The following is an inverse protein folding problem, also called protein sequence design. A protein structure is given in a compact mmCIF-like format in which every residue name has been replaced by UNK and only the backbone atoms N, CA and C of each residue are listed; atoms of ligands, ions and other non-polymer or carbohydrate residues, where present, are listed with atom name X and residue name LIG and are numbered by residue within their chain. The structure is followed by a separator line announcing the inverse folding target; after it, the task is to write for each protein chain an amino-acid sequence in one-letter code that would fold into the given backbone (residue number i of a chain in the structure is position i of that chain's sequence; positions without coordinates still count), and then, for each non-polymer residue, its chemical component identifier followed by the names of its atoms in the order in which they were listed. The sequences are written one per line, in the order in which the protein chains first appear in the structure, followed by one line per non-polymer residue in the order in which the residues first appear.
data_IF_337174703731
#
_entry.id   IF_337174703731
#
_cell.length_a   1.000
_cell.length_b   1.000
_cell.length_c   1.000
_cell.angle_alpha   90.00
_cell.angle_beta   90.00
_cell.angle_gamma   90.00
#
_symmetry.space_group_name_H-M   'P 1'
#
loop_
_entity.id
_entity.type
_entity.pdbx_description
1 polymer ?
#
# COMPACT_ATOMS: atom_id res chain seq x y z
N UNK A 1 24.41 16.34 -23.65
CA UNK A 1 23.71 15.62 -24.71
C UNK A 1 23.67 14.26 -23.80
N UNK A 2 22.93 14.07 -23.57
CA UNK A 2 22.35 12.20 -23.09
C UNK A 2 23.35 11.62 -23.99
N UNK A 3 23.88 10.76 -23.06
CA UNK A 3 24.86 9.58 -23.67
C UNK A 3 23.86 8.39 -24.18
N UNK A 4 24.02 8.05 -25.61
CA UNK A 4 23.29 7.38 -26.19
C UNK A 4 23.56 5.77 -25.39
N UNK A 5 23.49 5.35 -24.14
CA UNK A 5 23.59 3.86 -23.65
C UNK A 5 21.99 3.64 -24.40
N UNK A 6 22.84 2.13 -24.54
CA UNK A 6 21.67 1.12 -25.26
C UNK A 6 20.69 1.14 -24.48
N UNK A 7 19.58 0.60 -24.21
CA UNK A 7 17.92 0.38 -23.86
C UNK A 7 18.86 -0.55 -23.02
N UNK A 8 18.49 -0.85 -21.34
CA UNK A 8 18.36 -1.13 -20.71
C UNK A 8 17.18 -2.53 -20.39
N UNK A 9 17.36 -3.62 -20.29
CA UNK A 9 16.44 -4.47 -19.85
C UNK A 9 16.22 -4.59 -18.08
N UNK A 10 15.12 -4.35 -17.80
CA UNK A 10 14.96 -4.71 -16.25
C UNK A 10 13.84 -6.35 -16.27
N UNK A 11 14.15 -6.64 -15.39
CA UNK A 11 13.64 -8.53 -15.29
C UNK A 11 13.18 -8.08 -13.71
N UNK A 12 11.52 -7.87 -13.48
CA UNK A 12 11.13 -8.29 -12.68
C UNK A 12 10.70 -8.96 -12.17
N UNK A 13 10.62 -9.71 -10.87
CA UNK A 13 9.76 -10.99 -10.93
C UNK A 13 9.35 -10.45 -9.46
N UNK A 14 7.71 -11.17 -9.87
CA UNK A 14 6.63 -11.18 -8.72
C UNK A 14 5.38 -12.30 -9.08
N UNK A 15 4.88 -13.28 -7.57
CA UNK A 15 4.27 -14.00 -7.83
C UNK A 15 2.90 -14.21 -9.04
N UNK A 16 1.91 -13.23 -8.91
CA UNK A 16 1.27 -12.99 -9.29
C UNK A 16 0.74 -10.96 -10.14
N UNK A 17 0.28 -11.05 -10.95
CA UNK A 17 -0.38 -9.98 -11.05
C UNK A 17 -1.88 -9.47 -10.58
N UNK A 18 -2.68 -9.80 -9.86
CA UNK A 18 -3.71 -9.84 -9.36
C UNK A 18 -4.06 -8.59 -8.79
N UNK A 19 -4.30 -8.19 -7.27
CA UNK A 19 -4.60 -6.96 -6.98
C UNK A 19 -3.65 -6.74 -5.50
N UNK A 20 -3.06 -5.90 -5.38
CA UNK A 20 -2.04 -5.53 -4.59
C UNK A 20 -1.38 -4.02 -4.70
N UNK A 21 -0.89 -3.79 -3.77
CA UNK A 21 0.58 -2.65 -3.89
C UNK A 21 1.32 -2.90 -4.27
N UNK A 22 2.08 -4.35 -4.17
CA UNK A 22 3.47 -4.71 -4.85
C UNK A 22 3.28 -4.75 -6.37
N UNK A 23 1.96 -5.58 -7.07
CA UNK A 23 1.20 -5.77 -8.33
C UNK A 23 1.34 -4.64 -9.00
N UNK A 24 0.79 -2.95 -8.72
CA UNK A 24 0.12 -1.62 -8.74
C UNK A 24 1.57 -1.22 -8.89
N UNK A 25 3.07 -1.26 -7.96
CA UNK A 25 4.19 -0.85 -7.97
C UNK A 25 4.79 -1.25 -9.08
N UNK A 26 4.47 -3.12 -9.31
CA UNK A 26 5.10 -3.59 -10.57
C UNK A 26 4.83 -2.80 -11.84
N UNK A 27 3.37 -2.66 -12.10
CA UNK A 27 2.98 -1.64 -13.47
C UNK A 27 3.73 -0.03 -13.50
N UNK A 28 3.29 0.42 -12.32
CA UNK A 28 3.86 1.62 -12.27
C UNK A 28 5.77 1.81 -12.50
N UNK A 29 6.43 0.41 -12.69
CA UNK A 29 7.73 0.62 -12.71
C UNK A 29 8.08 0.39 -13.87
N UNK A 30 7.15 -1.04 -14.40
CA UNK A 30 7.30 -1.22 -16.07
C UNK A 30 6.86 0.15 -16.79
N UNK A 31 5.81 0.77 -16.39
CA UNK A 31 5.53 2.14 -17.40
C UNK A 31 6.58 3.15 -17.55
N UNK A 32 7.15 3.17 -16.13
CA UNK A 32 8.46 4.56 -16.16
C UNK A 32 9.29 4.13 -17.05
N UNK A 33 9.90 2.54 -16.92
CA UNK A 33 10.98 2.16 -17.66
C UNK A 33 10.91 2.15 -19.25
N UNK A 34 9.74 1.62 -19.58
CA UNK A 34 9.14 2.37 -21.19
C UNK A 34 9.08 3.30 -21.82
N UNK A 35 8.43 4.30 -21.00
CA UNK A 35 8.24 5.76 -21.02
C UNK A 35 9.61 6.37 -21.46
N UNK A 36 11.01 5.75 -20.66
CA UNK A 36 12.40 5.67 -20.71
C UNK A 36 13.06 5.61 -21.69
N UNK A 37 12.15 4.56 -22.62
CA UNK A 37 12.91 3.91 -24.14
C UNK A 37 13.40 2.10 -23.30
N UNK A 38 13.47 2.14 -21.79
CA UNK A 38 13.68 0.59 -21.31
C UNK A 38 13.10 -0.33 -21.60
N UNK A 39 13.67 -1.75 -21.42
CA UNK A 39 12.64 -2.78 -21.78
C UNK A 39 12.19 -2.96 -20.85
N UNK A 40 10.79 -3.33 -20.29
CA UNK A 40 10.17 -4.41 -18.62
C UNK A 40 9.69 -5.04 -18.65
N UNK A 41 11.09 -6.10 -18.24
CA UNK A 41 10.09 -7.59 -18.19
C UNK A 41 9.59 -7.69 -17.39
N UNK A 42 8.59 -8.47 -16.99
CA UNK A 42 8.15 -9.48 -15.94
C UNK A 42 7.90 -10.61 -15.84
N UNK A 43 8.70 -11.47 -14.91
CA UNK A 43 8.25 -13.10 -14.77
C UNK A 43 7.08 -12.85 -13.70
N UNK A 44 6.37 -13.22 -14.29
CA UNK A 44 4.84 -13.80 -13.46
C UNK A 44 4.07 -14.75 -14.22
N UNK A 45 2.75 -15.25 -12.99
CA UNK A 45 2.17 -15.86 -13.35
C UNK A 45 1.17 -15.45 -14.31
N UNK A 46 0.68 -14.59 -14.56
CA UNK A 46 0.13 -13.41 -15.12
C UNK A 46 -1.35 -12.75 -13.46
N UNK A 47 -2.44 -12.70 -14.25
CA UNK A 47 -3.27 -12.27 -13.37
C UNK A 47 -4.21 -11.19 -13.64
N UNK A 48 -5.06 -10.62 -12.84
CA UNK A 48 -6.13 -9.40 -13.69
C UNK A 48 -5.60 -7.76 -14.06
N UNK A 49 -4.45 -7.71 -13.74
CA UNK A 49 -3.65 -6.97 -14.14
C UNK A 49 -2.67 -7.32 -15.23
N UNK A 50 -2.48 -8.09 -15.86
CA UNK A 50 -2.10 -8.67 -17.11
C UNK A 50 -2.44 -7.33 -18.29
N UNK A 51 -3.52 -7.17 -18.53
CA UNK A 51 -3.79 -6.12 -19.73
C UNK A 51 -3.16 -5.15 -19.55
N UNK A 52 -3.12 -4.53 -17.72
CA UNK A 52 -2.95 -2.64 -17.51
C UNK A 52 -0.93 -3.07 -17.37
N UNK A 53 0.06 -4.15 -17.65
CA UNK A 53 0.74 -4.01 -18.27
C UNK A 53 1.09 -3.88 -19.09
N UNK A 54 0.54 -4.67 -20.10
CA UNK A 54 0.62 -4.72 -21.65
C UNK A 54 0.59 -3.11 -22.33
N UNK A 55 -0.79 -2.71 -21.61
CA UNK A 55 -0.99 -1.74 -21.88
C UNK A 55 0.11 -0.71 -21.59
N UNK A 56 1.03 -0.78 -20.83
CA UNK A 56 2.43 -0.11 -20.41
C UNK A 56 3.23 -0.12 -21.19
N UNK A 57 3.49 -1.13 -21.83
CA UNK A 57 4.43 -1.13 -22.75
C UNK A 57 5.20 -2.33 -21.71
N UNK A 58 4.84 -3.00 -21.07
CA UNK A 58 5.36 -4.28 -20.44
C UNK A 58 5.67 -5.18 -20.59
N UNK A 59 6.10 -6.25 -20.89
CA UNK A 59 6.45 -7.47 -21.50
C UNK A 59 6.27 -8.77 -20.51
N UNK A 60 5.18 -9.10 -20.61
CA UNK A 60 5.30 -10.92 -19.31
C UNK A 60 5.50 -11.52 -19.76
N UNK A 61 6.57 -12.10 -18.90
CA UNK A 61 7.22 -13.27 -19.14
C UNK A 61 6.62 -14.38 -17.97
N UNK A 62 5.61 -15.58 -18.71
CA UNK A 62 4.88 -16.21 -17.84
C UNK A 62 5.93 -17.37 -17.13
N UNK A 63 5.45 -17.27 -15.86
CA UNK A 63 6.47 -18.42 -15.23
C UNK A 63 5.54 -18.69 -13.89
N UNK A 64 5.23 -19.43 -13.26
CA UNK A 64 5.09 -20.04 -11.79
C UNK A 64 5.75 -19.77 -11.10
N UNK A 65 6.02 -18.42 -10.63
CA UNK A 65 7.60 -18.49 -9.81
C UNK A 65 7.19 -18.12 -8.13
N UNK A 66 5.67 -18.27 -7.77
CA UNK A 66 5.28 -18.21 -6.46
C UNK A 66 5.56 -19.35 -5.23
N UNK A 67 5.99 -20.36 -5.70
CA UNK A 67 5.85 -21.71 -5.14
C UNK A 67 7.32 -21.52 -4.08
N UNK A 68 6.99 -22.31 -3.29
CA UNK A 68 7.60 -22.64 -1.76
C UNK A 68 8.39 -23.60 -1.43
N UNK A 69 8.17 -24.39 -2.91
CA UNK A 69 8.96 -25.82 -2.71
C UNK A 69 10.06 -25.94 -3.07
N UNK A 70 11.19 -26.33 -2.57
CA UNK A 70 12.68 -25.62 -3.15
C UNK A 70 13.11 -26.11 -4.57
N UNK A 71 12.87 -27.40 -4.89
CA UNK A 71 12.74 -28.35 -6.36
C UNK A 71 12.40 -27.60 -7.42
N UNK A 72 11.06 -26.74 -7.15
CA UNK A 72 10.52 -26.22 -7.92
C UNK A 72 11.43 -24.41 -7.85
N UNK A 73 11.82 -24.40 -7.00
CA UNK A 73 12.29 -22.78 -6.85
C UNK A 73 13.69 -22.95 -7.85
N UNK A 74 14.49 -24.23 -7.34
CA UNK A 74 15.87 -24.11 -8.13
C UNK A 74 15.93 -24.12 -9.72
N UNK A 75 14.77 -24.57 -9.95
CA UNK A 75 14.15 -25.10 -11.70
C UNK A 75 13.87 -23.72 -12.09
N UNK A 76 12.80 -22.55 -11.20
CA UNK A 76 12.77 -21.44 -11.05
C UNK A 76 14.37 -20.64 -11.31
N UNK A 77 15.18 -20.89 -10.52
CA UNK A 77 16.34 -20.02 -10.92
C UNK A 77 17.02 -20.52 -12.22
N UNK A 78 17.10 -21.69 -12.53
CA UNK A 78 17.42 -22.25 -14.09
C UNK A 78 16.85 -21.39 -15.06
N UNK A 79 15.54 -21.05 -14.84
CA UNK A 79 14.82 -20.71 -15.65
C UNK A 79 14.90 -19.12 -16.45
N UNK A 80 14.60 -18.64 -14.46
CA UNK A 80 15.68 -17.10 -14.79
C UNK A 80 16.50 -16.64 -15.64
N UNK A 81 17.80 -17.37 -15.36
CA UNK A 81 19.07 -17.51 -15.77
C UNK A 81 19.12 -17.72 -17.33
N UNK A 82 18.10 -18.22 -17.49
CA UNK A 82 17.83 -18.67 -19.35
C UNK A 82 17.17 -17.47 -19.65
N UNK A 83 16.03 -17.28 -19.12
CA UNK A 83 15.50 -15.90 -19.42
C UNK A 83 16.17 -14.28 -19.39
N UNK A 84 17.24 -14.42 -18.47
CA UNK A 84 18.30 -13.35 -18.33
C UNK A 84 19.31 -13.24 -19.12
N UNK A 85 19.92 -14.65 -19.63
CA UNK A 85 20.77 -14.97 -20.94
C UNK A 85 20.34 -14.37 -22.49
N UNK A 86 19.50 -15.15 -22.74
CA UNK A 86 18.53 -15.05 -23.84
C UNK A 86 17.65 -13.19 -24.14
N UNK A 87 17.45 -12.73 -22.93
CA UNK A 87 17.04 -11.43 -23.48
C UNK A 87 18.38 -10.04 -23.07
N UNK A 88 18.91 -10.53 -22.73
CA UNK A 88 19.81 -9.72 -22.27
C UNK A 88 19.65 -8.84 -21.39
N UNK A 89 19.00 -9.23 -20.05
CA UNK A 89 18.85 -8.71 -19.10
C UNK A 89 19.87 -8.20 -17.58
N UNK A 90 19.71 -6.66 -17.77
CA UNK A 90 21.07 -5.88 -16.84
C UNK A 90 20.64 -5.85 -15.21
N UNK A 91 19.50 -6.49 -15.01
CA UNK A 91 19.40 -6.32 -13.37
C UNK A 91 17.87 -7.13 -13.12
N UNK A 92 18.01 -7.95 -12.13
CA UNK A 92 16.49 -8.25 -11.61
C UNK A 92 16.30 -8.01 -10.09
N UNK A 93 14.91 -6.94 -10.37
CA UNK A 93 14.28 -6.76 -9.39
C UNK A 93 13.29 -7.91 -8.76
N UNK A 94 13.57 -8.29 -7.46
CA UNK A 94 12.27 -9.00 -7.23
C UNK A 94 11.40 -8.33 -6.00
N UNK A 95 10.40 -8.58 -5.93
CA UNK A 95 9.27 -8.00 -5.48
C UNK A 95 8.44 -8.76 -4.47
N UNK A 96 9.02 -10.12 -4.22
CA UNK A 96 8.24 -10.80 -3.13
C UNK A 96 9.46 -11.84 -3.21
N UNK A 97 9.10 -12.81 -1.70
CA UNK A 97 10.01 -13.53 -0.58
C UNK A 97 10.34 -14.72 -1.70
N UNK A 98 9.03 -15.30 -2.45
CA UNK A 98 9.00 -16.87 -2.85
C UNK A 98 9.84 -16.36 -4.27
N UNK A 99 10.22 -15.52 -5.14
CA UNK A 99 10.59 -15.56 -6.38
C UNK A 99 11.99 -14.59 -6.20
N UNK A 100 12.08 -14.08 -4.99
CA UNK A 100 12.93 -13.85 -4.58
C UNK A 100 14.38 -14.44 -4.21
N UNK A 101 14.38 -15.51 -3.80
CA UNK A 101 15.42 -16.60 -3.82
C UNK A 101 15.39 -17.15 -5.31
N UNK A 102 14.20 -17.59 -5.88
CA UNK A 102 14.79 -18.41 -7.44
C UNK A 102 15.78 -16.82 -8.13
N UNK A 103 15.25 -15.71 -7.75
CA UNK A 103 15.88 -14.56 -8.40
C UNK A 103 17.81 -14.31 -8.13
N UNK A 104 17.50 -14.38 -7.27
CA UNK A 104 18.94 -14.38 -6.30
C UNK A 104 19.94 -15.38 -6.48
N UNK A 105 19.46 -16.96 -6.59
CA UNK A 105 19.90 -17.84 -7.53
C UNK A 105 21.05 -17.86 -8.92
N UNK A 106 19.71 -16.92 -9.41
CA UNK A 106 19.90 -16.65 -10.88
C UNK A 106 20.92 -15.58 -11.12
N UNK A 107 20.65 -14.44 -10.44
CA UNK A 107 21.91 -13.70 -10.66
C UNK A 107 23.56 -13.98 -10.35
N UNK A 108 23.32 -14.97 -8.96
CA UNK A 108 24.60 -15.18 -8.89
C UNK A 108 25.18 -16.48 -9.67
N UNK A 109 24.41 -16.76 -10.75
CA UNK A 109 24.56 -17.58 -11.85
C UNK A 109 25.32 -16.80 -13.26
N UNK A 110 24.50 -15.54 -13.01
CA UNK A 110 24.41 -14.70 -13.93
C UNK A 110 25.19 -13.67 -14.33
N UNK A 111 26.34 -13.17 -12.65
CA UNK A 111 26.48 -11.97 -12.71
C UNK A 111 26.26 -10.92 -12.52
N UNK A 112 24.40 -10.97 -12.35
CA UNK A 112 24.04 -10.13 -12.42
C UNK A 112 23.35 -9.18 -11.70
N UNK A 113 23.52 -8.21 -11.25
CA UNK A 113 22.76 -6.89 -9.84
C UNK A 113 21.30 -8.07 -9.63
N UNK A 114 21.19 -7.81 -8.02
CA UNK A 114 20.36 -7.72 -7.62
C UNK A 114 19.39 -6.58 -6.77
N UNK A 115 18.71 -6.69 -6.66
CA UNK A 115 17.68 -5.69 -6.34
C UNK A 115 15.98 -6.30 -5.48
N UNK A 116 15.97 -5.57 -4.57
CA UNK A 116 14.73 -6.10 -3.63
C UNK A 116 13.72 -4.89 -2.98
N UNK A 117 12.33 -5.01 -3.26
CA UNK A 117 11.56 -4.02 -2.97
C UNK A 117 10.68 -4.88 -1.38
N UNK A 118 10.83 -4.32 0.19
CA UNK A 118 10.22 -4.86 0.67
C UNK A 118 9.11 -3.89 0.94
N UNK A 119 7.71 -4.85 0.82
CA UNK A 119 6.42 -4.48 0.56
C UNK A 119 5.61 -4.45 2.09
N UNK A 120 5.88 -5.29 2.98
CA UNK A 120 4.75 -5.58 4.16
C UNK A 120 5.96 -5.88 4.97
N UNK A 121 5.45 -5.61 6.29
CA UNK A 121 6.22 -6.18 7.51
C UNK A 121 5.69 -8.11 7.90
N UNK A 122 7.14 -8.51 8.05
CA UNK A 122 7.02 -10.33 7.18
C UNK A 122 7.18 -10.55 9.00
N UNK A 123 6.01 -11.01 8.95
CA UNK A 123 6.21 -12.41 10.56
C UNK A 123 7.10 -13.28 10.85
N UNK A 124 7.66 -12.95 11.77
CA UNK A 124 9.11 -13.80 11.62
C UNK A 124 8.78 -14.78 13.59
N UNK A 125 8.43 -16.00 13.35
CA UNK A 125 7.94 -17.02 14.09
C UNK A 125 8.81 -18.58 13.59
N UNK A 126 10.18 -18.00 14.50
CA UNK A 126 11.17 -19.18 14.45
C UNK A 126 12.38 -18.74 13.37
N UNK A 127 13.42 -19.20 13.67
CA UNK A 127 14.22 -19.08 12.84
C UNK A 127 14.61 -19.33 11.75
N UNK A 128 13.49 -20.32 11.08
CA UNK A 128 13.76 -20.73 9.26
C UNK A 128 13.07 -20.03 9.11
N UNK A 129 11.60 -19.61 9.52
CA UNK A 129 10.93 -18.28 8.55
C UNK A 129 12.00 -16.61 8.51
N UNK A 130 12.37 -16.81 9.45
CA UNK A 130 13.50 -15.32 9.08
C UNK A 130 14.10 -15.73 8.15
N UNK A 131 15.05 -16.78 8.26
CA UNK A 131 16.04 -17.08 7.28
C UNK A 131 15.40 -17.15 6.06
N UNK A 132 14.05 -17.48 5.80
CA UNK A 132 13.32 -17.76 4.13
C UNK A 132 13.06 -15.96 4.27
N UNK A 133 12.44 -15.10 5.33
CA UNK A 133 12.28 -14.24 5.22
C UNK A 133 13.77 -12.92 4.60
N UNK A 134 14.43 -13.43 5.01
CA UNK A 134 16.06 -12.68 4.85
C UNK A 134 16.57 -12.42 3.30
N UNK A 135 15.69 -12.98 2.46
CA UNK A 135 16.48 -12.84 0.72
C UNK A 135 15.80 -12.03 0.58
N UNK A 136 14.78 -10.82 1.31
CA UNK A 136 14.70 -9.76 0.86
C UNK A 136 15.11 -8.48 1.26
N UNK A 137 16.12 -8.93 2.13
CA UNK A 137 17.34 -8.05 2.47
C UNK A 137 18.43 -8.27 2.29
N UNK A 138 18.67 -9.18 0.86
CA UNK A 138 20.08 -9.31 -0.11
C UNK A 138 20.48 -8.88 -0.53
N UNK A 139 19.31 -8.17 -1.28
CA UNK A 139 19.44 -7.10 -2.62
C UNK A 139 21.29 -6.40 -2.57
N UNK A 140 21.69 -5.89 -3.31
CA UNK A 140 22.65 -4.73 -3.77
C UNK A 140 22.37 -3.60 -3.25
N UNK A 141 20.73 -3.18 -3.92
CA UNK A 141 19.83 -2.10 -3.15
C UNK A 141 18.64 -2.87 -2.66
N UNK A 142 18.58 -2.52 -1.88
CA UNK A 142 16.93 -2.83 -1.05
C UNK A 142 16.15 -1.92 -0.48
N UNK A 143 14.84 -1.92 -1.45
CA UNK A 143 14.17 -0.84 -1.28
C UNK A 143 13.24 -0.44 -0.68
N UNK A 144 12.82 0.10 0.84
CA UNK A 144 12.15 0.19 1.99
C UNK A 144 10.87 1.17 1.69
N UNK A 145 9.62 0.83 1.56
CA UNK A 145 8.47 1.08 1.15
C UNK A 145 8.13 2.45 2.05
N UNK A 146 9.10 2.38 3.47
CA UNK A 146 8.87 3.92 4.44
C UNK A 146 10.32 3.78 5.34
N UNK A 147 10.70 4.44 6.16
CA UNK A 147 11.43 4.56 6.72
C UNK A 147 11.75 3.64 8.51
N UNK A 148 10.29 3.21 8.61
CA UNK A 148 9.87 1.88 10.10
C UNK A 148 10.10 1.06 9.33
N UNK A 149 9.93 1.02 7.95
CA UNK A 149 10.22 -0.54 7.09
C UNK A 149 12.14 -0.39 7.06
N UNK A 150 12.54 0.77 6.61
CA UNK A 150 14.20 0.21 7.01
C UNK A 150 14.81 0.06 8.00
N UNK A 151 14.45 0.78 8.98
CA UNK A 151 14.88 0.87 10.41
C UNK A 151 14.75 -1.16 10.80
N UNK A 152 13.37 -1.00 10.42
CA UNK A 152 12.87 -3.05 10.68
C UNK A 152 14.13 -3.68 10.13
N UNK A 153 14.25 -3.33 8.65
CA UNK A 153 15.13 -4.29 7.67
C UNK A 153 16.93 -4.24 8.21
N UNK A 154 17.21 -3.06 8.66
CA UNK A 154 18.68 -2.95 9.13
C UNK A 154 18.58 -3.42 10.51
N UNK A 155 17.70 -3.54 11.23
CA UNK A 155 17.91 -3.92 12.63
C UNK A 155 17.66 -5.54 12.31
N UNK A 156 16.79 -6.33 11.74
CA UNK A 156 16.74 -7.60 11.88
C UNK A 156 17.36 -8.49 11.05
N UNK A 157 17.67 -8.22 10.14
CA UNK A 157 18.56 -8.74 8.97
C UNK A 157 19.77 -8.46 9.04
N UNK A 158 20.81 -6.82 9.99
CA UNK A 158 21.89 -6.99 9.86
C UNK A 158 21.92 -6.03 8.99
N UNK A 159 21.00 -5.62 7.66
CA UNK A 159 22.07 -5.32 6.37
C UNK A 159 22.20 -3.91 6.62
N UNK A 160 23.74 -3.85 6.03
CA UNK A 160 24.47 -2.25 6.17
C UNK A 160 23.06 -1.12 5.22
N UNK A 161 23.01 -0.07 6.44
CA UNK A 161 22.26 1.09 5.84
C UNK A 161 22.64 1.30 4.38
N UNK A 162 23.74 1.61 4.09
CA UNK A 162 23.87 1.88 2.85
C UNK A 162 23.70 1.49 1.62
N UNK A 163 22.78 0.07 1.80
CA UNK A 163 22.33 -0.90 0.45
C UNK A 163 21.06 -0.70 0.59
N UNK A 164 20.58 0.14 1.77
CA UNK A 164 18.57 0.60 2.33
C UNK A 164 18.62 1.61 1.51
N UNK A 165 17.47 1.47 0.58
CA UNK A 165 17.02 3.28 -0.19
C UNK A 165 15.23 3.27 0.16
N UNK A 166 15.21 4.07 1.29
CA UNK A 166 13.52 4.29 1.34
C UNK A 166 13.42 5.17 -0.41
N UNK A 167 12.06 4.31 -0.60
CA UNK A 167 11.31 4.72 -1.82
C UNK A 167 9.29 4.46 -1.04
N UNK A 168 9.35 5.51 -0.63
CA UNK A 168 7.88 5.74 -0.26
C UNK A 168 6.80 4.84 -1.66
N UNK A 169 5.68 4.17 -1.42
CA UNK A 169 4.88 3.82 -2.18
C UNK A 169 4.44 4.57 -3.38
N UNK A 170 3.86 4.94 -4.30
CA UNK A 170 3.36 6.03 -5.02
C UNK A 170 1.82 5.81 -5.45
N UNK A 171 0.75 6.78 -5.23
CA UNK A 171 -0.04 7.14 -4.69
C UNK A 171 -0.38 8.10 -5.93
N UNK A 172 -1.67 8.12 -7.04
CA UNK A 172 -1.57 8.63 -8.23
C UNK A 172 -2.68 10.07 -7.81
N UNK A 173 -1.62 11.02 -7.34
CA UNK A 173 -2.53 12.20 -6.75
C UNK A 173 -3.62 13.06 -7.57
N UNK A 174 -3.48 12.49 -8.80
CA UNK A 174 -4.68 13.31 -9.79
C UNK A 174 -5.45 12.30 -9.96
N UNK A 175 -5.39 11.01 -9.65
CA UNK A 175 -6.86 10.31 -9.53
C UNK A 175 -7.43 10.32 -7.96
N UNK A 176 -6.25 10.75 -7.35
CA UNK A 176 -6.85 10.89 -6.10
C UNK A 176 -7.21 12.81 -5.58
N UNK A 177 -7.70 13.30 -6.71
CA UNK A 177 -7.99 14.71 -6.30
C UNK A 177 -9.98 14.91 -6.49
N UNK A 178 -10.54 15.99 -6.19
CA UNK A 178 -11.51 15.63 -5.40
C UNK A 178 -12.40 16.33 -6.74
N UNK A 179 -11.90 17.06 -7.81
CA UNK A 179 -12.19 17.43 -8.92
C UNK A 179 -12.00 16.65 -9.62
N UNK A 180 -11.46 15.35 -9.44
CA UNK A 180 -11.35 14.49 -10.45
C UNK A 180 -12.63 12.92 -10.18
N UNK A 181 -13.27 13.27 -9.17
CA UNK A 181 -14.61 12.95 -9.16
C UNK A 181 -15.76 13.09 -9.75
N UNK A 182 -16.26 13.21 -10.63
CA UNK A 182 -17.54 13.53 -11.38
C UNK A 182 -18.66 13.22 -9.91
N UNK A 183 -19.69 13.98 -10.37
CA UNK A 183 -20.96 13.63 -9.15
C UNK A 183 -21.38 12.22 -9.36
N UNK A 184 -21.92 12.05 -10.49
CA UNK A 184 -22.78 10.29 -10.82
C UNK A 184 -21.95 9.65 -10.14
N UNK A 185 -20.44 9.40 -9.70
CA UNK A 185 -19.38 8.71 -9.15
C UNK A 185 -19.73 8.52 -7.58
N UNK A 186 -19.87 10.12 -7.14
CA UNK A 186 -20.57 10.02 -5.92
C UNK A 186 -21.62 9.36 -5.02
N UNK A 187 -22.68 9.40 -6.38
CA UNK A 187 -23.80 9.40 -6.22
C UNK A 187 -24.02 7.68 -6.58
N UNK A 188 -23.46 6.98 -7.17
CA UNK A 188 -23.20 5.98 -7.34
C UNK A 188 -23.11 5.19 -6.25
N UNK A 189 -21.87 5.24 -5.18
CA UNK A 189 -21.51 4.69 -4.18
C UNK A 189 -22.23 5.26 -3.12
N UNK A 190 -23.43 6.29 -3.21
CA UNK A 190 -23.89 6.50 -1.67
C UNK A 190 -24.98 5.68 -2.14
N UNK A 191 -25.60 5.32 -3.60
CA UNK A 191 -26.72 4.33 -3.65
C UNK A 191 -26.28 3.01 -3.81
N UNK A 192 -24.74 2.48 -3.87
CA UNK A 192 -24.63 1.60 -3.53
C UNK A 192 -24.38 0.68 -1.92
N UNK A 193 -24.14 2.13 -1.27
CA UNK A 193 -23.95 2.14 0.19
C UNK A 193 -25.28 2.14 0.61
N UNK A 194 -26.28 2.24 0.20
CA UNK A 194 -28.16 2.95 0.74
C UNK A 194 -27.98 4.06 1.72
N UNK A 195 -26.59 5.20 1.56
CA UNK A 195 -26.98 6.18 1.94
C UNK A 195 -28.01 7.36 1.42
N UNK A 196 -28.62 7.90 2.88
CA UNK A 196 -29.83 8.45 2.02
C UNK A 196 -28.78 10.27 2.29
N UNK A 197 -29.21 11.05 1.56
CA UNK A 197 -28.43 12.90 1.68
C UNK A 197 -28.07 13.24 2.58
N UNK A 198 -28.51 13.09 4.17
CA UNK A 198 -28.62 14.07 5.44
C UNK A 198 -27.58 13.43 6.33
N UNK A 199 -26.72 11.84 5.92
CA UNK A 199 -26.08 11.02 6.78
C UNK A 199 -24.56 11.38 6.15
N UNK A 200 -23.29 11.23 7.65
CA UNK A 200 -22.34 11.50 7.65
C UNK A 200 -21.63 10.30 7.69
N UNK A 201 -20.35 10.48 6.96
CA UNK A 201 -19.68 8.63 7.04
C UNK A 201 -18.39 9.05 7.43
N UNK A 202 -18.15 8.02 8.32
CA UNK A 202 -16.68 7.70 8.47
C UNK A 202 -16.87 6.10 7.89
N UNK A 203 -15.23 6.40 6.87
CA UNK A 203 -14.90 5.31 6.17
C UNK A 203 -13.60 4.09 6.50
N UNK A 204 -14.08 3.23 6.54
CA UNK A 204 -13.05 2.29 6.80
C UNK A 204 -12.44 2.09 5.79
N UNK A 205 -11.31 1.78 4.81
CA UNK A 205 -11.09 1.39 3.71
C UNK A 205 -9.95 -0.14 3.97
N UNK A 206 -10.42 -0.91 4.22
CA UNK A 206 -9.65 -1.77 4.36
C UNK A 206 -9.62 -3.21 4.23
N UNK A 207 -9.26 -4.44 3.61
CA UNK A 207 -9.90 -5.83 4.24
C UNK A 207 -10.04 -6.42 5.07
N UNK A 208 -11.04 -7.08 5.29
CA UNK A 208 -11.46 -7.84 6.34
C UNK A 208 -10.86 -8.52 6.91
N UNK A 209 -9.63 -8.07 8.31
CA UNK A 209 -8.75 -8.93 8.67
C UNK A 209 -8.56 -8.70 9.82
N UNK A 210 -8.21 -9.51 10.71
CA UNK A 210 -8.52 -8.97 12.84
C UNK A 210 -7.56 -7.38 12.73
N UNK A 211 -6.37 -7.59 11.88
CA UNK A 211 -5.50 -6.50 12.50
C UNK A 211 -5.76 -5.09 11.70
N UNK A 212 -6.64 -5.12 10.67
CA UNK A 212 -7.19 -3.99 10.30
C UNK A 212 -7.89 -3.32 11.22
N UNK A 213 -8.37 -3.37 12.72
CA UNK A 213 -9.60 -2.72 13.74
C UNK A 213 -10.84 -2.94 13.44
N UNK A 214 -11.28 -3.28 12.41
CA UNK A 214 -12.67 -2.73 12.55
C UNK A 214 -13.49 -3.64 13.66
N UNK A 215 -12.94 -4.53 14.88
CA UNK A 215 -13.19 -4.47 15.78
C UNK A 215 -12.97 -2.87 16.81
N UNK A 216 -12.62 -2.37 16.81
CA UNK A 216 -11.74 -1.19 17.65
C UNK A 216 -12.57 -0.37 16.91
N UNK A 217 -13.13 -0.19 15.60
CA UNK A 217 -14.22 0.75 15.06
C UNK A 217 -15.01 0.91 15.37
N UNK A 218 -15.84 -0.71 15.42
CA UNK A 218 -17.47 -1.20 15.72
C UNK A 218 -17.45 -0.91 17.07
N UNK A 219 -16.39 -0.66 18.49
CA UNK A 219 -16.49 -0.32 20.00
C UNK A 219 -16.28 1.17 20.18
N UNK A 220 -15.66 1.61 19.06
CA UNK A 220 -15.82 3.28 19.09
C UNK A 220 -17.36 3.87 18.47
N UNK A 221 -17.82 3.58 17.81
CA UNK A 221 -19.10 3.74 17.39
C UNK A 221 -19.94 3.51 18.16
N UNK A 222 -19.93 2.82 19.41
CA UNK A 222 -20.78 2.53 20.70
C UNK A 222 -20.42 3.69 21.93
N UNK A 223 -18.91 4.18 21.42
CA UNK A 223 -18.20 4.83 22.46
C UNK A 223 -19.08 6.01 22.87
N UNK A 224 -18.92 6.93 23.81
CA UNK A 224 -19.16 8.39 23.47
C UNK A 224 -17.78 9.33 23.10
N UNK A 225 -17.88 10.49 22.45
CA UNK A 225 -19.68 10.82 22.28
C UNK A 225 -19.99 10.78 21.11
N UNK A 226 -19.72 9.27 20.34
CA UNK A 226 -20.26 9.14 19.23
C UNK A 226 -21.35 8.11 18.57
N UNK A 227 -21.86 7.88 19.75
CA UNK A 227 -22.94 6.91 20.43
C UNK A 227 -24.30 7.79 20.32
N UNK A 228 -24.23 8.85 20.52
CA UNK A 228 -25.52 9.87 20.60
C UNK A 228 -25.64 10.37 19.17
N UNK A 229 -24.89 10.43 17.80
CA UNK A 229 -24.51 10.84 17.01
C UNK A 229 -25.29 9.77 15.93
N UNK A 230 -26.79 10.16 15.79
CA UNK A 230 -27.84 9.47 14.84
C UNK A 230 -27.21 9.21 13.55
N UNK A 231 -26.72 10.69 13.12
CA UNK A 231 -26.25 10.93 11.68
C UNK A 231 -25.32 9.94 11.18
N UNK A 232 -24.32 9.65 12.05
CA UNK A 232 -23.10 9.49 11.60
C UNK A 232 -23.40 7.59 11.35
N UNK A 233 -22.63 7.32 9.80
CA UNK A 233 -22.78 5.84 9.22
C UNK A 233 -21.72 5.37 9.15
N UNK A 234 -20.99 4.36 9.80
CA UNK A 234 -19.62 3.68 9.71
C UNK A 234 -19.79 2.95 8.57
N UNK A 235 -18.79 2.65 7.69
CA UNK A 235 -18.38 2.15 6.29
C UNK A 235 -17.59 1.13 6.20
N UNK A 236 -17.56 0.19 6.50
CA UNK A 236 -16.36 -0.82 6.22
C UNK A 236 -16.34 -1.58 5.02
N UNK A 237 -15.32 -0.99 3.71
CA UNK A 237 -15.47 -1.11 2.69
C UNK A 237 -14.12 -1.90 2.28
N UNK A 238 -14.19 -2.94 2.27
CA UNK A 238 -13.41 -4.25 1.77
C UNK A 238 -13.63 -5.48 1.26
N UNK A 239 -12.56 -6.24 0.76
CA UNK A 239 -12.66 -7.53 0.35
C UNK A 239 -12.49 -8.30 2.05
N UNK A 240 -13.28 -9.41 1.78
CA UNK A 240 -13.20 -10.46 2.99
C UNK A 240 -12.04 -11.78 2.53
N UNK A 241 -11.62 -11.82 1.39
CA UNK A 241 -10.60 -12.73 0.76
C UNK A 241 -10.81 -14.13 1.27
N UNK A 242 -11.83 -14.87 1.31
CA UNK A 242 -12.42 -16.01 2.09
C UNK A 242 -12.47 -15.88 3.62
N UNK A 243 -12.22 -15.01 3.49
CA UNK A 243 -12.35 -14.66 5.62
C UNK A 243 -13.76 -14.46 6.15
N UNK A 244 -14.71 -15.37 5.82
CA UNK A 244 -15.80 -14.76 5.83
C UNK A 244 -16.31 -15.60 7.71
N UNK A 245 -15.57 -16.23 8.27
CA UNK A 245 -15.90 -16.39 9.59
C UNK A 245 -16.09 -15.02 10.09
N UNK A 246 -14.56 -14.02 9.73
CA UNK A 246 -14.69 -12.65 10.47
C UNK A 246 -15.39 -11.88 10.19
N UNK A 247 -15.98 -11.71 8.74
CA UNK A 247 -16.77 -11.06 8.31
C UNK A 247 -18.48 -11.04 9.28
N UNK A 248 -18.45 -12.75 9.44
CA UNK A 248 -20.30 -13.11 10.47
C UNK A 248 -19.35 -12.53 11.97
N UNK A 249 -18.46 -12.66 12.35
CA UNK A 249 -17.85 -12.42 13.90
C UNK A 249 -18.41 -10.55 13.81
N UNK A 250 -17.76 -10.03 12.75
CA UNK A 250 -17.96 -8.48 12.89
C UNK A 250 -19.72 -8.66 12.89
N UNK A 251 -20.47 -8.76 12.01
CA UNK A 251 -21.81 -9.46 12.02
C UNK A 251 -22.48 -9.18 13.48
N UNK A 252 -21.93 -10.25 14.06
CA UNK A 252 -22.36 -10.45 15.31
C UNK A 252 -22.30 -9.27 16.14
N UNK A 253 -21.09 -8.82 16.34
CA UNK A 253 -20.69 -7.56 16.94
C UNK A 253 -21.40 -6.38 16.61
N UNK A 254 -21.84 -5.55 15.74
CA UNK A 254 -22.24 -4.66 15.03
C UNK A 254 -24.05 -4.77 15.94
N UNK A 255 -24.41 -5.98 15.60
CA UNK A 255 -26.16 -6.15 16.16
C UNK A 255 -25.81 -6.44 17.63
N UNK A 256 -24.73 -7.43 18.52
CA UNK A 256 -24.54 -7.12 20.31
C UNK A 256 -24.41 -5.89 20.59
N UNK A 257 -24.03 -4.57 19.71
CA UNK A 257 -23.65 -3.37 20.11
C UNK A 257 -24.88 -2.28 19.59
N UNK A 258 -26.38 -2.99 18.95
CA UNK A 258 -26.87 -1.70 18.35
C UNK A 258 -26.85 -1.17 17.34
N UNK A 259 -25.96 -1.94 16.80
CA UNK A 259 -25.33 -0.69 15.67
C UNK A 259 -25.66 -0.96 13.97
N UNK A 260 -26.52 -2.14 13.68
CA UNK A 260 -27.32 -2.82 12.60
C UNK A 260 -27.39 -1.88 11.52
N UNK A 261 -28.39 -0.26 11.80
CA UNK A 261 -28.72 0.60 11.61
C UNK A 261 -27.43 1.96 11.23
N UNK A 262 -26.32 1.80 11.90
CA UNK A 262 -25.12 2.77 11.50
C UNK A 262 -23.55 2.40 11.07
N UNK A 263 -23.95 0.98 11.10
CA UNK A 263 -22.09 0.14 10.92
C UNK A 263 -23.01 -0.47 9.26
N UNK A 264 -21.92 -0.73 8.18
CA UNK A 264 -22.70 -1.09 7.22
C UNK A 264 -21.29 -1.63 6.38
N UNK A 265 -21.42 -3.52 6.58
CA UNK A 265 -20.23 -3.97 5.60
C UNK A 265 -20.82 -4.40 4.13
N UNK A 266 -19.92 -3.13 3.23
CA UNK A 266 -20.49 -3.03 2.20
C UNK A 266 -19.34 -3.81 1.38
N UNK A 267 -18.33 -4.54 1.29
CA UNK A 267 -17.68 -5.63 0.82
C UNK A 267 -16.88 -4.57 -0.04
N UNK A 268 -16.19 -5.37 -1.19
CA UNK A 268 -15.00 -4.70 -2.25
C UNK A 268 -15.49 -3.43 -2.52
N UNK A 269 -14.93 -2.52 -2.19
CA UNK A 269 -14.69 -1.16 -3.21
C UNK A 269 -14.04 -0.92 -4.54
N UNK A 270 -14.35 -0.97 -5.89
CA UNK A 270 -13.56 -0.83 -6.78
C UNK A 270 -13.28 1.09 -7.12
N UNK A 271 -14.02 1.47 -6.98
CA UNK A 271 -13.97 3.14 -6.87
C UNK A 271 -13.92 4.06 -5.64
N UNK A 272 -12.26 3.80 -5.17
CA UNK A 272 -12.17 4.07 -4.21
C UNK A 272 -11.64 5.56 -3.83
N UNK A 273 -11.42 6.37 -5.14
CA UNK A 273 -11.54 7.99 -5.15
C UNK A 273 -13.33 8.69 -5.11
N UNK A 274 -14.04 8.09 -5.61
CA UNK A 274 -15.32 8.16 -5.22
C UNK A 274 -15.49 8.05 -3.80
N UNK A 275 -15.48 6.69 -3.40
CA UNK A 275 -15.66 6.28 -1.81
C UNK A 275 -15.13 7.34 -1.21
N UNK A 276 -14.10 7.86 -1.37
CA UNK A 276 -13.17 8.88 -0.10
C UNK A 276 -13.76 10.32 -0.53
N UNK A 277 -14.64 10.55 -1.75
CA UNK A 277 -15.24 11.52 -1.83
C UNK A 277 -16.33 11.89 -1.43
N UNK A 278 -16.95 10.53 -0.83
CA UNK A 278 -18.59 10.61 -0.09
C UNK A 278 -18.04 10.13 1.51
N UNK A 279 -17.00 10.16 1.86
CA UNK A 279 -16.63 10.56 3.54
C UNK A 279 -16.39 11.76 3.89
N UNK A 280 -17.39 12.12 5.09
CA UNK A 280 -16.64 12.87 6.14
C UNK A 280 -15.39 13.01 6.78
N UNK A 281 -15.26 11.85 6.93
CA UNK A 281 -13.67 10.92 7.67
C UNK A 281 -13.34 10.08 7.24
N UNK A 282 -11.80 9.90 7.34
CA UNK A 282 -11.12 8.11 6.82
C UNK A 282 -10.58 7.88 7.37
N UNK A 283 -10.24 6.58 8.22
CA UNK A 283 -10.11 5.91 9.61
C UNK A 283 -9.11 4.35 9.09
N UNK A 284 -8.19 4.73 9.68
CA UNK A 284 -7.21 3.44 9.81
C UNK A 284 -6.92 3.09 11.40
N UNK A 285 -7.98 1.95 11.51
CA UNK A 285 -7.58 1.69 13.24
C UNK A 285 -6.69 0.10 13.39
N UNK A 286 -5.85 -0.19 12.34
CA UNK A 286 -4.45 -1.14 12.57
C UNK A 286 -4.31 -1.16 13.83
N UNK A 287 -4.45 -2.78 14.40
CA UNK A 287 -3.61 -3.08 15.38
C UNK A 287 -2.34 -3.73 15.59
N UNK A 288 -2.03 -4.30 14.48
CA UNK A 288 -0.52 -4.34 14.16
C UNK A 288 -0.03 -3.07 12.75
N UNK A 289 1.48 -2.73 12.71
CA UNK A 289 2.06 -1.78 12.26
C UNK A 289 1.75 -1.96 10.72
N UNK A 290 1.79 -0.54 10.50
CA UNK A 290 1.28 -0.55 8.59
C UNK A 290 2.71 -0.48 8.45
N UNK A 291 3.29 -1.65 6.99
CA UNK A 291 4.47 -1.01 6.46
C UNK A 291 4.65 0.65 5.78
N UNK A 292 3.16 0.90 5.17
CA UNK A 292 3.22 2.16 4.43
C UNK A 292 2.19 2.62 5.14
N UNK A 293 1.35 2.11 4.65
CA UNK A 293 -0.64 2.87 4.82
C UNK A 293 -0.99 3.49 3.99
N UNK A 294 -1.05 2.95 2.49
CA UNK A 294 -1.80 3.84 1.25
C UNK A 294 -2.88 4.30 1.73
N UNK A 295 -3.91 4.00 2.24
CA UNK A 295 -5.63 4.60 2.02
C UNK A 295 -5.45 6.26 2.88
N UNK A 296 -4.04 6.11 3.99
CA UNK A 296 -3.84 7.28 4.42
C UNK A 296 -3.36 8.00 3.44
N UNK A 297 -2.65 8.33 2.60
CA UNK A 297 -2.39 9.17 1.58
C UNK A 297 -3.36 9.17 0.49
N UNK A 298 -3.90 8.48 0.40
CA UNK A 298 -5.44 8.33 -0.73
C UNK A 298 -6.60 9.26 0.12
N UNK A 299 -7.01 8.90 1.16
CA UNK A 299 -7.16 10.03 1.69
C UNK A 299 -7.08 11.53 1.71
N UNK A 300 -6.13 11.55 2.63
CA UNK A 300 -5.00 13.20 2.11
C UNK A 300 -5.36 13.54 0.85
N UNK A 301 -4.71 12.66 0.08
CA UNK A 301 -4.61 13.85 -1.49
C UNK A 301 -6.32 14.13 -1.87
N UNK A 302 -7.80 13.17 -1.31
CA UNK A 302 -8.50 13.64 -1.28
C UNK A 302 -9.07 14.93 -0.65
N UNK A 303 -8.29 15.43 0.36
CA UNK A 303 -8.37 16.12 1.27
C UNK A 303 -9.47 15.68 2.21
N UNK A 304 -9.49 14.58 2.61
CA UNK A 304 -10.28 13.88 3.43
C UNK A 304 -9.38 13.72 4.93
N UNK A 305 -10.50 13.93 6.16
CA UNK A 305 -9.30 14.30 7.34
C UNK A 305 -9.67 12.59 7.62
N UNK A 306 -8.44 12.31 8.24
CA UNK A 306 -7.52 10.75 8.53
C UNK A 306 -7.62 10.74 10.01
N UNK A 307 -7.74 10.00 10.69
CA UNK A 307 -7.55 9.24 12.29
C UNK A 307 -7.38 8.01 11.53
N UNK A 308 -5.77 7.78 12.16
CA UNK A 308 -5.14 6.46 12.08
C UNK A 308 -4.20 6.17 13.42
N UNK A 309 -4.26 4.92 13.41
CA UNK A 309 -3.25 4.47 14.82
C UNK A 309 -2.33 4.53 14.22
N UNK A 310 -1.00 5.45 15.21
CA UNK A 310 0.28 5.27 15.63
C UNK A 310 1.13 4.07 15.66
N UNK A 311 1.00 3.31 14.46
CA UNK A 311 2.10 2.06 14.70
C UNK A 311 2.23 2.13 13.35
N UNK A 312 3.70 1.30 13.08
CA UNK A 312 4.72 1.42 11.85
C UNK A 312 4.75 3.13 11.06
N UNK A 313 4.66 2.89 9.91
CA UNK A 313 5.19 3.83 9.28
C UNK A 313 3.67 5.20 9.41
N UNK A 314 2.66 5.06 10.46
CA UNK A 314 1.58 6.38 10.55
C UNK A 314 2.45 7.43 10.78
N UNK A 315 3.33 7.66 11.29
CA UNK A 315 3.79 9.16 11.77
C UNK A 315 4.84 9.79 10.58
N UNK A 316 4.72 9.01 9.16
CA UNK A 316 5.27 9.03 7.86
C UNK A 316 4.03 9.53 7.08
N UNK A 317 3.47 9.59 7.08
CA UNK A 317 1.96 9.41 6.35
C UNK A 317 1.01 10.11 6.37
N UNK A 318 1.07 10.19 7.81
CA UNK A 318 -0.07 10.99 8.50
C UNK A 318 0.87 12.17 9.63
N UNK A 319 1.02 13.37 9.72
CA UNK A 319 1.36 14.47 10.38
C UNK A 319 0.55 14.93 11.37
N UNK A 320 0.85 14.47 12.72
CA UNK A 320 -0.02 14.95 14.04
C UNK A 320 0.75 15.22 15.10
N UNK A 321 0.20 15.85 16.24
CA UNK A 321 0.99 16.01 17.94
C UNK A 321 1.04 14.37 18.11
N UNK A 322 2.92 14.29 18.86
CA UNK A 322 3.82 15.71 19.60
C UNK A 322 4.89 15.87 18.41
N UNK A 323 4.71 14.87 17.38
CA UNK A 323 5.57 14.91 16.51
C UNK A 323 5.24 16.79 15.52
N UNK A 324 4.56 16.91 15.59
CA UNK A 324 4.32 18.62 14.52
C UNK A 324 3.04 19.51 15.71
N UNK A 325 3.44 20.26 15.51
CA UNK A 325 2.01 21.34 16.08
C UNK A 325 0.60 20.87 15.15
N UNK A 326 0.02 21.58 16.53
CA UNK A 326 -1.78 21.28 15.79
C UNK A 326 -2.08 22.02 14.83
N UNK A 327 -1.63 22.85 14.07
CA UNK A 327 -1.47 23.80 13.32
C UNK A 327 -1.15 23.49 11.98
N UNK A 328 0.15 22.83 11.83
CA UNK A 328 0.48 21.49 10.72
C UNK A 328 0.07 20.57 10.84
N UNK A 329 -0.70 19.96 11.50
CA UNK A 329 -1.24 18.51 11.35
C UNK A 329 -1.82 18.07 9.83
N UNK A 330 -2.00 17.04 9.42
CA UNK A 330 -2.63 16.95 7.80
C UNK A 330 -3.72 15.54 8.80
N UNK A 331 -3.45 15.31 9.94
CA UNK A 331 -4.27 14.35 10.48
C UNK A 331 -4.02 13.71 12.15
N UNK A 332 -4.92 12.89 12.71
CA UNK A 332 -4.82 12.40 13.51
C UNK A 332 -4.11 10.81 13.78
N UNK A 333 -3.12 10.85 15.16
CA UNK A 333 -2.69 9.62 15.68
C UNK A 333 -3.42 9.68 17.06
N UNK A 334 -3.81 8.50 17.17
CA UNK A 334 -4.63 7.50 18.07
C UNK A 334 -3.85 6.20 18.73
N UNK A 335 -3.52 5.82 19.76
CA UNK A 335 -3.01 3.98 20.74
C UNK A 335 -4.00 3.07 19.62
N UNK A 336 -2.92 1.95 19.36
CA UNK A 336 -3.52 0.61 18.88
C UNK A 336 -4.58 0.47 20.14
N UNK A 337 -5.79 -0.23 19.42
CA UNK A 337 -6.71 -1.10 20.21
C UNK A 337 -7.49 0.02 21.41
N UNK A 338 -7.59 0.99 20.95
CA UNK A 338 -8.33 1.94 22.01
C UNK A 338 -9.24 2.92 21.45
N UNK A 339 -10.69 2.36 21.74
CA UNK A 339 -11.81 2.49 20.93
C UNK A 339 -12.53 3.95 21.44
N UNK A 340 -11.62 4.45 22.42
CA UNK A 340 -12.21 5.61 23.44
C UNK A 340 -11.07 6.66 23.08
N UNK A 341 -9.81 7.11 22.49
CA UNK A 341 -9.25 7.09 21.94
C UNK A 341 -9.90 7.59 20.57
N UNK A 342 -10.05 6.23 19.56
CA UNK A 342 -10.65 6.36 18.56
C UNK A 342 -12.02 7.48 18.10
N UNK A 343 -12.86 7.56 19.40
CA UNK A 343 -14.28 7.97 18.77
C UNK A 343 -13.71 9.36 18.81
N UNK A 344 -13.06 9.93 20.03
CA UNK A 344 -12.54 11.24 20.73
C UNK A 344 -12.09 11.49 19.11
N UNK A 345 -11.09 11.33 18.67
CA UNK A 345 -10.60 11.65 17.65
C UNK A 345 -11.37 12.04 16.27
N UNK A 346 -12.38 10.75 15.87
CA UNK A 346 -13.06 10.87 14.89
C UNK A 346 -14.11 11.90 15.76
N UNK A 347 -14.25 12.27 16.34
CA UNK A 347 -15.70 13.47 16.88
C UNK A 347 -14.90 14.57 16.77
N UNK A 348 -13.74 14.62 16.52
CA UNK A 348 -12.69 16.09 16.67
C UNK A 348 -12.46 16.49 15.05
N UNK A 349 -12.22 15.45 14.76
CA UNK A 349 -12.15 15.45 13.03
C UNK A 349 -13.76 15.97 12.13
N UNK A 350 -14.89 15.29 13.04
CA UNK A 350 -15.78 15.73 12.60
C UNK A 350 -16.50 16.71 12.94
N UNK A 351 -16.13 17.33 14.07
CA UNK A 351 -16.86 18.86 14.54
C UNK A 351 -15.62 19.94 13.58
N UNK A 352 -14.42 19.80 12.88
CA UNK A 352 -13.85 21.11 12.47
C UNK A 352 -15.48 21.61 11.55
N UNK A 353 -14.84 23.06 11.60
CA UNK A 353 -15.19 24.01 10.85
C UNK A 353 -14.96 23.88 9.86
N UNK A 354 -15.71 24.99 9.06
CA UNK A 354 -15.42 24.38 7.22
C UNK A 354 -14.28 24.94 6.49
N UNK A 355 -13.56 26.39 7.47
CA UNK A 355 -12.35 27.06 7.02
C UNK A 355 -11.20 26.12 7.23
N UNK A 356 -11.38 25.32 8.78
CA UNK A 356 -10.12 24.52 9.22
C UNK A 356 -9.91 23.34 9.02
N UNK A 357 -11.25 23.33 8.06
CA UNK A 357 -11.51 21.75 7.36
C UNK A 357 -10.82 21.76 5.75
N UNK A 358 -11.00 22.92 5.40
CA UNK A 358 -10.28 23.21 4.19
C UNK A 358 -8.86 23.61 4.15
N UNK A 359 -8.38 24.57 5.50
CA UNK A 359 -7.13 24.72 5.77
C UNK A 359 -6.03 23.01 6.17
N UNK A 360 -7.09 22.12 6.37
CA UNK A 360 -6.27 20.96 6.80
C UNK A 360 -6.34 20.15 5.39
N UNK A 361 -7.60 20.19 4.62
CA UNK A 361 -7.72 19.81 3.33
C UNK A 361 -6.16 20.19 2.44
N UNK A 362 -5.47 21.44 2.31
CA UNK A 362 -4.53 21.70 1.40
C UNK A 362 -4.03 21.22 2.06
N UNK A 363 -3.21 21.35 3.74
CA UNK A 363 -2.25 21.19 3.72
C UNK A 363 -1.73 19.46 4.04
N UNK A 364 -3.17 18.68 3.84
CA UNK A 364 -3.41 16.90 3.54
C UNK A 364 -2.52 16.73 2.23
N UNK A 365 -3.30 17.30 0.98
CA UNK A 365 -3.01 17.23 -0.35
C UNK A 365 -1.33 17.47 -0.72
N UNK A 366 -0.84 18.59 0.02
CA UNK A 366 0.52 19.12 -0.39
C UNK A 366 1.48 18.12 0.44
N UNK A 367 1.50 17.60 1.59
CA UNK A 367 2.02 16.66 2.17
C UNK A 367 1.48 15.57 1.17
N UNK A 368 0.27 14.86 0.83
CA UNK A 368 0.52 13.54 -0.18
C UNK A 368 1.40 13.93 -1.31
N UNK A 369 1.16 15.21 -1.80
CA UNK A 369 2.20 15.05 -3.09
C UNK A 369 3.76 14.57 -3.20
N UNK A 370 4.25 14.36 -2.11
CA UNK A 370 5.46 13.42 -1.37
C UNK A 370 5.58 12.30 -1.78
N UNK A 371 4.01 12.02 -2.13
CA UNK A 371 4.04 10.50 -1.99
C UNK A 371 3.92 10.05 -3.26
N UNK A 372 3.92 10.18 -4.47
CA UNK A 372 3.30 10.42 -5.95
C UNK A 372 4.05 8.94 -6.65
N UNK A 373 3.30 9.12 -7.32
CA UNK A 373 3.58 7.70 -8.41
C UNK A 373 5.22 7.87 -8.77
N UNK A 374 5.11 9.30 -10.06
CA UNK A 374 6.19 9.84 -10.32
C UNK A 374 7.24 10.17 -10.03
N UNK A 375 7.12 10.34 -8.55
CA UNK A 375 8.49 10.37 -6.93
C UNK A 375 8.98 9.05 -6.85
N UNK A 376 7.93 8.25 -6.79
CA UNK A 376 8.47 6.72 -6.73
C UNK A 376 9.00 5.90 -8.02
N UNK A 377 8.62 6.61 -9.04
CA UNK A 377 9.40 6.21 -10.14
C UNK A 377 10.88 6.45 -10.58
N UNK A 378 10.86 8.11 -10.30
CA UNK A 378 11.90 8.20 -10.77
C UNK A 378 13.23 7.84 -9.30
N UNK A 379 12.90 8.08 -8.07
CA UNK A 379 13.44 7.42 -7.40
C UNK A 379 13.94 5.52 -7.41
N UNK A 380 13.32 5.06 -8.23
CA UNK A 380 13.71 3.87 -8.63
C UNK A 380 14.36 3.85 -9.77
N UNK A 381 14.17 4.34 -10.52
CA UNK A 381 15.11 4.08 -11.57
C UNK A 381 16.41 4.91 -11.55
N UNK A 382 16.44 5.62 -10.89
CA UNK A 382 17.81 6.19 -10.13
C UNK A 382 18.62 5.09 -9.13
N UNK A 383 17.90 4.35 -8.45
CA UNK A 383 18.56 3.14 -7.58
C UNK A 383 19.00 2.03 -8.75
N UNK A 384 18.72 2.23 -9.97
CA UNK A 384 19.29 1.01 -11.25
C UNK A 384 20.15 1.87 -11.69
N UNK A 385 19.99 2.99 -12.17
CA UNK A 385 21.05 3.72 -12.85
C UNK A 385 22.45 3.57 -12.06
N UNK A 386 22.21 3.97 -10.66
CA UNK A 386 22.99 4.05 -9.37
C UNK A 386 24.29 1.80 -9.72
N UNK A 387 23.24 1.47 -9.84
CA UNK A 387 23.93 -0.19 -9.48
C UNK A 387 24.24 0.07 -11.18
N UNK A 388 23.85 0.08 -12.17
CA UNK A 388 24.32 -0.10 -13.24
C UNK A 388 25.29 0.42 -14.32
N UNK A 389 25.69 1.87 -13.24
CA UNK A 389 26.59 2.82 -13.98
C UNK A 389 28.05 2.15 -13.00
N UNK A 390 27.93 2.00 -12.17
CA UNK A 390 29.43 1.24 -11.12
C UNK A 390 29.76 0.10 -11.63
N UNK A 391 28.57 -0.54 -12.70
CA UNK A 391 29.06 -2.30 -13.13
C UNK A 391 29.55 -2.20 -14.30
#
# INVERSE_FOLDING_TARGET
MPSSSRPRTILQVIPALDTGGAERTTIDIAAALAARGDRPLVASAGGRLEGELLAVGGILIRVKIGSKNPAVMAANALRLARIARRDTVDLIHARSRAPAWAALAACRATGLPFVTTYHGIYGERGAAKRFYNSVMARGEAVIANSAYTAQLIAHRYKTDPGRIVIIYRGTDVMAFHPDAVAPNRREAIRRQWGLNGSERVVLNLARLTGWKGQRVLIEAAATPPLVDHRELVFVLAGDTQGREAYRRELESRIAARGLSARVRIVGHCADVPAALAVADVAVIASTEPEAFGRAAVEAQAMGVPIVVTNLGAAAETVLAPPQVAAEVRTGWHVPPADPEALAQALAAALALHPAERQALAGRSREHAERFSVEGMQAATLAVYDRILDVS
#
